data_IF_041191624633
#
_entry.id   IF_041191624633
#
_cell.length_a   1.000
_cell.length_b   1.000
_cell.length_c   1.000
_cell.angle_alpha   90.00
_cell.angle_beta   90.00
_cell.angle_gamma   90.00
#
_symmetry.space_group_name_H-M   'P 1'
#
loop_
_entity.id
_entity.type
_entity.pdbx_description
1 polymer ?
#
# COMPACT_ATOMS: atom_id res chain seq x y z
N UNK A 1 -3.56 -22.12 -8.64
CA UNK A 1 -5.53 -21.75 -8.14
C UNK A 1 -5.58 -21.06 -7.36
N UNK A 2 -4.96 -21.32 -6.14
CA UNK A 2 -5.16 -20.00 -4.72
C UNK A 2 -5.22 -18.63 -5.20
N UNK A 3 -4.14 -18.21 -5.24
CA UNK A 3 -4.34 -17.29 -5.84
C UNK A 3 -4.35 -16.88 -6.68
N UNK A 4 -4.53 -17.13 -7.75
CA UNK A 4 -5.60 -16.53 -8.91
C UNK A 4 -6.97 -16.20 -8.67
N UNK A 5 -7.75 -17.26 -7.62
CA UNK A 5 -8.93 -17.07 -7.34
C UNK A 5 -8.69 -15.93 -6.22
N UNK A 6 -7.71 -15.38 -5.61
CA UNK A 6 -7.83 -14.47 -4.24
C UNK A 6 -7.89 -13.32 -5.27
N UNK A 7 -6.93 -12.85 -5.84
CA UNK A 7 -7.03 -12.52 -6.92
C UNK A 7 -7.96 -11.99 -7.38
N UNK A 8 -8.87 -13.04 -8.43
CA UNK A 8 -9.99 -12.93 -9.04
C UNK A 8 -11.10 -12.23 -8.25
N UNK A 9 -11.16 -12.65 -6.79
CA UNK A 9 -12.05 -12.32 -6.17
C UNK A 9 -11.80 -10.69 -5.39
N UNK A 10 -10.77 -10.43 -5.59
CA UNK A 10 -10.50 -9.10 -4.83
C UNK A 10 -10.69 -8.25 -6.34
N UNK A 11 -10.98 -7.88 -7.44
CA UNK A 11 -11.73 -7.04 -8.13
C UNK A 11 -12.96 -7.35 -8.40
N UNK A 12 -14.14 -7.25 -7.88
CA UNK A 12 -15.70 -6.88 -8.36
C UNK A 12 -16.08 -6.05 -8.95
N UNK A 13 -16.55 -6.08 -10.27
CA UNK A 13 -16.50 -5.09 -10.94
C UNK A 13 -17.69 -4.27 -11.13
N UNK A 14 -17.64 -3.01 -11.41
CA UNK A 14 -18.27 -1.79 -11.25
C UNK A 14 -19.91 -2.19 -10.72
N UNK A 15 -20.95 -3.13 -11.38
CA UNK A 15 -21.65 -3.54 -11.17
C UNK A 15 -21.96 -4.01 -9.67
N UNK A 16 -21.37 -4.65 -8.86
CA UNK A 16 -21.23 -5.07 -7.55
C UNK A 16 -20.84 -3.73 -6.49
N UNK A 17 -19.80 -2.66 -7.20
CA UNK A 17 -19.81 -1.49 -6.06
C UNK A 17 -21.26 -0.61 -6.32
N UNK A 18 -22.19 -1.08 -7.20
CA UNK A 18 -23.66 -0.31 -7.36
C UNK A 18 -24.41 -0.81 -6.60
N UNK A 19 -24.86 -1.95 -6.81
CA UNK A 19 -25.62 -3.71 -6.32
C UNK A 19 -25.67 -3.86 -4.75
N UNK A 20 -24.27 -3.34 -4.51
CA UNK A 20 -23.58 -4.01 -3.06
C UNK A 20 -24.67 -3.20 -2.11
N UNK A 21 -24.26 -1.88 -2.58
CA UNK A 21 -24.67 -1.09 -1.74
C UNK A 21 -26.59 -0.52 -1.34
N UNK A 22 -26.82 -0.87 -2.36
CA UNK A 22 -27.96 -0.94 -2.60
C UNK A 22 -29.11 -2.01 -1.63
N UNK A 23 -28.11 -3.36 -2.11
CA UNK A 23 -28.70 -4.51 -1.12
C UNK A 23 -28.57 -4.21 0.20
N UNK A 24 -27.40 -3.40 0.80
CA UNK A 24 -27.22 -3.43 1.89
C UNK A 24 -27.95 -2.08 2.86
N UNK A 25 -28.84 -1.29 1.80
CA UNK A 25 -30.08 -0.28 2.22
C UNK A 25 -30.99 -1.18 2.15
N UNK A 26 -31.34 -1.98 1.34
CA UNK A 26 -32.38 -2.72 1.34
C UNK A 26 -32.55 -3.47 2.79
N UNK A 27 -31.05 -4.02 2.61
CA UNK A 27 -31.27 -4.98 3.80
C UNK A 27 -31.67 -4.32 5.30
N UNK A 28 -30.70 -3.42 5.30
CA UNK A 28 -30.71 -2.43 6.68
C UNK A 28 -32.02 -2.16 6.78
N UNK A 29 -32.58 -1.66 5.76
CA UNK A 29 -33.99 -0.34 5.89
C UNK A 29 -35.15 -1.77 6.17
N UNK A 30 -35.02 -2.92 5.49
CA UNK A 30 -36.13 -4.10 5.54
C UNK A 30 -35.98 -4.57 6.76
N UNK A 31 -34.63 -5.18 7.37
CA UNK A 31 -34.43 -5.19 8.75
C UNK A 31 -35.03 -4.32 9.67
N UNK A 32 -34.78 -2.96 9.63
CA UNK A 32 -34.88 -2.69 10.95
C UNK A 32 -36.94 -2.00 10.35
N UNK A 33 -37.69 -1.84 9.11
CA UNK A 33 -38.77 -1.82 9.13
C UNK A 33 -39.84 -3.43 9.53
N UNK A 34 -39.21 -4.91 9.54
CA UNK A 34 -39.51 -5.59 9.67
C UNK A 34 -39.39 -6.05 11.09
N UNK A 35 -38.10 -5.64 12.03
CA UNK A 35 -38.07 -5.57 13.35
C UNK A 35 -38.90 -4.75 14.19
N UNK A 36 -39.47 -3.54 13.89
CA UNK A 36 -40.29 -2.62 14.09
C UNK A 36 -41.59 -2.99 14.75
N UNK A 37 -41.57 -3.11 12.88
CA UNK A 37 -43.32 -3.73 12.51
C UNK A 37 -43.64 -5.10 12.95
N UNK A 38 -42.98 -5.90 12.62
CA UNK A 38 -43.27 -7.19 12.80
C UNK A 38 -42.71 -8.33 13.63
N UNK A 39 -42.10 -7.88 14.77
CA UNK A 39 -41.34 -8.61 15.94
C UNK A 39 -42.54 -8.72 16.63
N UNK A 40 -43.46 -8.24 16.40
CA UNK A 40 -44.99 -8.10 17.61
C UNK A 40 -46.02 -9.29 16.98
N UNK A 41 -45.65 -9.86 16.14
CA UNK A 41 -46.22 -10.93 15.51
C UNK A 41 -45.85 -12.05 15.37
N UNK A 42 -45.80 -13.43 16.16
CA UNK A 42 -44.94 -14.87 16.18
C UNK A 42 -45.16 -14.98 14.52
N UNK A 43 -46.47 -14.80 13.62
CA UNK A 43 -45.86 -15.66 11.97
C UNK A 43 -44.91 -14.51 11.49
N UNK A 44 -44.31 -13.73 11.36
CA UNK A 44 -43.45 -13.15 10.76
C UNK A 44 -41.84 -13.25 11.81
N UNK A 45 -41.83 -13.73 12.30
CA UNK A 45 -40.56 -13.68 13.55
C UNK A 45 -39.91 -15.10 12.61
N UNK A 46 -39.88 -16.12 12.21
CA UNK A 46 -39.27 -16.98 10.86
C UNK A 46 -38.49 -15.94 10.03
N UNK A 47 -38.95 -15.14 9.56
CA UNK A 47 -38.77 -14.62 7.72
C UNK A 47 -37.60 -13.29 8.60
N UNK A 48 -37.83 -12.98 9.59
CA UNK A 48 -36.72 -11.93 10.47
C UNK A 48 -35.51 -12.60 10.57
N UNK A 49 -35.56 -14.04 11.16
CA UNK A 49 -34.55 -14.73 11.86
C UNK A 49 -33.73 -15.21 10.36
N UNK A 50 -34.10 -15.33 9.51
CA UNK A 50 -33.97 -15.69 8.54
C UNK A 50 -33.20 -14.91 7.40
N UNK A 51 -33.79 -13.71 8.04
CA UNK A 51 -32.95 -12.10 7.06
C UNK A 51 -31.52 -12.00 7.25
N UNK A 52 -31.88 -11.81 9.19
CA UNK A 52 -30.88 -11.75 9.83
C UNK A 52 -29.70 -13.01 9.97
N UNK A 53 -29.89 -13.91 10.08
CA UNK A 53 -28.76 -15.22 9.57
C UNK A 53 -28.15 -14.96 8.37
N UNK A 54 -29.11 -14.35 7.29
CA UNK A 54 -28.36 -14.41 5.95
C UNK A 54 -27.46 -12.89 5.70
N UNK A 55 -27.95 -12.05 6.28
CA UNK A 55 -27.14 -10.77 6.77
C UNK A 55 -26.19 -10.66 7.06
N UNK A 56 -25.67 -11.87 8.43
CA UNK A 56 -25.14 -12.38 9.26
C UNK A 56 -23.60 -12.87 8.32
N UNK A 57 -24.44 -13.84 7.50
CA UNK A 57 -23.61 -15.05 6.74
C UNK A 57 -22.80 -13.97 5.37
N UNK A 58 -23.57 -13.37 4.79
CA UNK A 58 -22.83 -12.46 4.07
C UNK A 58 -22.11 -11.58 4.46
N UNK A 59 -21.91 -10.79 5.38
CA UNK A 59 -21.09 -10.06 6.26
C UNK A 59 -20.11 -11.13 6.63
N UNK A 60 -20.10 -12.16 7.34
CA UNK A 60 -19.24 -12.71 7.56
C UNK A 60 -18.12 -13.52 6.33
N UNK A 61 -18.53 -13.18 5.41
CA UNK A 61 -17.97 -13.86 3.92
C UNK A 61 -17.10 -12.36 3.49
N UNK A 62 -17.78 -11.72 3.62
CA UNK A 62 -17.42 -10.22 3.03
C UNK A 62 -15.92 -9.71 4.25
N UNK A 63 -16.22 -10.01 5.51
CA UNK A 63 -15.03 -10.23 6.17
C UNK A 63 -14.17 -11.08 6.13
N UNK A 64 -13.93 -12.16 5.47
CA UNK A 64 -13.27 -12.79 5.06
C UNK A 64 -12.48 -12.69 3.96
N UNK A 65 -12.78 -12.31 2.87
CA UNK A 65 -12.62 -12.15 1.84
C UNK A 65 -11.61 -10.79 2.14
N UNK A 66 -11.98 -9.71 2.84
CA UNK A 66 -11.72 -8.31 3.25
C UNK A 66 -10.08 -9.21 4.11
N UNK A 67 -10.06 -9.87 5.39
CA UNK A 67 -9.04 -9.95 5.79
C UNK A 67 -7.76 -10.93 5.40
N UNK A 68 -8.83 -11.60 4.10
CA UNK A 68 -7.32 -12.92 3.64
C UNK A 68 -6.56 -11.43 3.07
N UNK A 69 -7.66 -10.77 2.07
CA UNK A 69 -7.20 -9.59 1.12
C UNK A 69 -5.92 -8.89 1.60
N UNK A 70 -6.39 -8.17 2.95
CA UNK A 70 -5.55 -7.28 3.58
C UNK A 70 -3.97 -7.76 4.15
N UNK A 71 -4.12 -9.51 4.57
CA UNK A 71 -3.37 -9.93 5.35
C UNK A 71 -2.05 -10.46 3.96
N UNK A 72 -2.83 -10.58 3.35
CA UNK A 72 -1.54 -11.49 2.34
C UNK A 72 -1.42 -11.28 0.65
N UNK A 73 -2.48 -10.42 0.52
CA UNK A 73 -2.03 -9.49 -0.44
C UNK A 73 -1.54 -8.09 -0.68
N UNK A 74 -2.25 -7.11 0.23
CA UNK A 74 -1.87 -5.73 0.49
C UNK A 74 -1.63 -5.74 2.38
N UNK A 75 -0.29 -6.59 2.26
CA UNK A 75 -0.33 -6.82 3.94
C UNK A 75 1.01 -5.37 3.88
N UNK A 76 1.42 -4.78 2.64
CA UNK A 76 2.08 -4.17 3.58
C UNK A 76 2.51 -2.90 2.17
N UNK A 77 1.17 -3.25 1.97
CA UNK A 77 0.27 -1.87 0.95
C UNK A 77 -0.47 -1.36 1.17
N UNK A 78 -0.04 0.09 0.87
CA UNK A 78 -1.16 1.50 2.29
C UNK A 78 -2.43 1.53 1.74
N UNK A 79 -3.02 0.60 0.44
CA UNK A 79 -4.19 0.75 0.47
C UNK A 79 -5.37 0.22 1.46
N UNK A 80 -5.35 -0.49 2.56
CA UNK A 80 -5.42 -0.76 3.41
C UNK A 80 -5.17 0.04 4.79
N UNK A 81 -6.82 0.56 5.48
CA UNK A 81 -6.85 1.12 6.12
C UNK A 81 -6.11 0.94 7.68
N UNK A 82 -5.97 -0.47 7.71
CA UNK A 82 -5.01 -0.78 8.57
C UNK A 82 -3.08 -0.88 8.45
N UNK A 83 -2.71 -0.33 7.45
CA UNK A 83 -1.69 -0.13 6.98
C UNK A 83 -1.72 1.48 7.69
N UNK A 84 -0.79 1.82 8.75
CA UNK A 84 -1.05 3.18 9.56
C UNK A 84 0.68 3.68 8.65
N UNK A 85 1.89 3.04 8.84
CA UNK A 85 2.97 3.01 8.17
C UNK A 85 3.54 1.97 8.21
N UNK A 86 4.50 1.66 6.75
CA UNK A 86 4.94 0.41 6.48
C UNK A 86 5.91 0.38 5.28
N UNK A 87 7.19 -0.14 5.97
CA UNK A 87 8.24 0.08 4.40
C UNK A 87 7.67 -1.07 3.21
N UNK A 88 8.54 -0.22 2.12
CA UNK A 88 7.39 -0.55 0.78
C UNK A 88 8.06 -1.77 0.62
N UNK A 89 7.70 -2.85 0.06
CA UNK A 89 7.90 -4.11 -0.56
C UNK A 89 9.31 -3.90 -1.79
N UNK A 90 8.87 -2.77 -2.14
CA UNK A 90 10.05 -2.63 -3.36
C UNK A 90 11.60 -2.45 -2.50
N UNK A 91 11.62 -2.31 -0.93
CA UNK A 91 12.84 -2.22 -0.71
C UNK A 91 13.61 -3.83 -0.55
N UNK A 92 12.57 -4.99 -0.91
CA UNK A 92 13.07 -6.41 -1.10
C UNK A 92 13.40 -6.44 -2.41
N UNK A 93 12.80 -5.99 -3.32
CA UNK A 93 13.45 -5.77 -4.64
C UNK A 93 14.56 -5.36 -4.97
N UNK A 94 14.86 -4.08 -4.47
CA UNK A 94 16.38 -3.56 -4.37
C UNK A 94 17.25 -4.51 -3.42
N UNK A 95 16.87 -5.02 -2.49
CA UNK A 95 17.60 -5.93 -1.85
C UNK A 95 18.22 -7.20 -2.91
N UNK A 96 17.20 -7.54 -3.24
CA UNK A 96 17.01 -8.71 -4.37
C UNK A 96 18.40 -8.25 -5.84
N UNK A 97 18.12 -7.17 -6.24
CA UNK A 97 18.67 -6.00 -7.32
C UNK A 97 20.57 -6.28 -6.58
N UNK A 98 20.83 -5.70 -5.61
CA UNK A 98 21.67 -5.59 -4.69
C UNK A 98 22.47 -6.92 -4.81
N UNK A 99 21.77 -7.73 -3.93
CA UNK A 99 22.35 -9.45 -4.23
C UNK A 99 22.90 -9.76 -5.66
N UNK A 100 22.00 -9.87 -6.96
CA UNK A 100 22.34 -9.81 -7.72
C UNK A 100 23.43 -8.91 -8.73
N UNK A 101 23.63 -7.88 -8.50
CA UNK A 101 24.51 -7.03 -8.81
C UNK A 101 26.12 -7.76 -7.73
N UNK A 102 26.24 -8.22 -6.43
CA UNK A 102 26.99 -8.36 -6.46
C UNK A 102 27.47 -9.63 -7.22
N UNK A 103 26.60 -10.40 -6.82
CA UNK A 103 26.89 -12.01 -7.24
C UNK A 103 27.48 -11.38 -9.12
N UNK A 104 27.02 -11.07 -9.80
CA UNK A 104 27.42 -10.95 -10.98
C UNK A 104 28.67 -10.06 -11.42
N UNK A 105 28.95 -8.93 -10.41
CA UNK A 105 30.27 -7.88 -10.12
C UNK A 105 31.23 -8.64 -9.57
N UNK A 106 31.13 -10.09 -9.00
CA UNK A 106 32.25 -10.81 -8.21
C UNK A 106 32.23 -10.25 -6.85
N UNK A 107 31.33 -9.27 -6.33
CA UNK A 107 32.14 -8.63 -5.05
C UNK A 107 31.24 -9.51 -3.86
N UNK A 108 30.13 -9.92 -4.32
CA UNK A 108 28.98 -10.50 -3.18
C UNK A 108 28.65 -9.61 -2.32
N UNK A 109 29.28 -9.77 -0.93
CA UNK A 109 29.09 -9.18 0.17
C UNK A 109 29.72 -7.80 0.59
N UNK A 110 31.10 -7.93 -0.04
CA UNK A 110 31.74 -6.45 -0.19
C UNK A 110 31.03 -5.31 -1.60
N UNK A 111 29.91 -6.08 -2.20
CA UNK A 111 29.94 -4.63 -2.72
C UNK A 111 29.11 -3.32 -2.14
N UNK A 112 29.97 -2.35 -2.46
CA UNK A 112 29.83 -0.94 -2.00
C UNK A 112 28.51 -0.29 -1.95
N UNK A 113 27.85 -0.25 -0.85
CA UNK A 113 26.50 0.37 -1.09
C UNK A 113 26.79 1.19 -0.16
N UNK A 114 26.24 2.72 -0.26
CA UNK A 114 25.73 3.83 0.67
C UNK A 114 24.47 4.22 1.10
N UNK A 115 23.87 4.45 2.21
CA UNK A 115 22.75 4.70 2.52
C UNK A 115 22.56 5.92 3.12
N UNK A 116 21.58 7.24 2.62
CA UNK A 116 21.62 8.19 3.75
C UNK A 116 20.89 7.74 4.56
N UNK A 117 21.25 8.63 5.92
CA UNK A 117 20.65 8.59 7.38
C UNK A 117 19.35 9.56 7.69
N UNK A 118 19.27 10.63 6.65
CA UNK A 118 18.30 11.65 6.71
C UNK A 118 16.97 11.16 7.05
N UNK A 119 16.10 11.98 7.85
CA UNK A 119 15.28 10.95 8.56
C UNK A 119 14.77 9.45 9.24
N UNK A 120 16.53 8.81 9.61
CA UNK A 120 15.98 7.59 9.57
C UNK A 120 16.14 6.77 8.73
N UNK A 121 16.52 7.15 7.45
CA UNK A 121 16.32 6.04 6.33
C UNK A 121 17.25 4.86 6.88
N UNK A 122 18.16 4.68 7.09
CA UNK A 122 18.89 3.95 7.49
C UNK A 122 18.22 2.42 8.21
N UNK A 123 16.91 2.74 8.55
CA UNK A 123 15.94 1.26 9.07
C UNK A 123 15.19 0.95 7.75
N UNK A 124 14.82 0.09 7.26
CA UNK A 124 15.59 -1.01 7.58
C UNK A 124 16.73 -1.96 7.47
N UNK A 125 17.32 -1.06 6.19
CA UNK A 125 18.74 -1.25 5.60
C UNK A 125 19.72 -1.99 6.30
N UNK A 126 19.81 -1.31 7.56
CA UNK A 126 20.91 -1.71 8.53
C UNK A 126 20.93 -3.44 8.89
N UNK A 127 19.17 -3.95 8.89
CA UNK A 127 18.97 -5.23 8.90
C UNK A 127 19.20 -6.01 7.87
N UNK A 128 18.69 -5.04 6.61
CA UNK A 128 19.00 -6.34 5.05
C UNK A 128 20.26 -6.57 5.20
N UNK A 129 21.42 -5.21 5.09
CA UNK A 129 22.91 -5.60 4.93
C UNK A 129 23.70 -5.92 5.88
N UNK A 130 23.32 -6.53 6.98
CA UNK A 130 23.75 -6.62 8.28
C UNK A 130 25.17 -7.46 8.12
N UNK A 131 25.16 -8.37 6.74
CA UNK A 131 26.03 -9.24 6.34
C UNK A 131 26.95 -8.46 5.31
N UNK A 132 26.70 -7.74 4.90
CA UNK A 132 27.81 -6.91 4.18
C UNK A 132 28.91 -6.25 4.45
N UNK A 133 30.05 -6.46 4.15
CA UNK A 133 31.38 -5.92 4.70
C UNK A 133 31.15 -3.92 4.32
N UNK A 134 31.24 -3.60 3.19
CA UNK A 134 31.26 -2.15 2.62
C UNK A 134 29.74 -1.53 2.20
N UNK A 135 29.07 -1.59 3.68
CA UNK A 135 28.10 -0.24 3.74
C UNK A 135 28.32 0.52 4.53
N UNK A 136 27.93 1.97 4.28
CA UNK A 136 28.44 3.20 4.99
C UNK A 136 27.00 3.75 5.02
N UNK A 137 26.68 4.77 6.14
CA UNK A 137 25.60 5.18 6.16
C UNK A 137 26.09 6.52 6.93
N UNK A 138 26.27 7.29 5.44
CA UNK A 138 26.38 9.01 5.25
C UNK A 138 24.89 9.88 6.08
N UNK A 139 25.07 10.94 6.43
CA UNK A 139 24.00 11.75 5.98
C UNK A 139 24.54 13.27 5.07
N UNK A 140 23.25 12.70 4.30
CA UNK A 140 23.36 13.59 3.08
C UNK A 140 23.08 14.99 3.06
N UNK A 141 23.13 15.62 2.45
CA UNK A 141 22.79 17.45 2.55
C UNK A 141 23.02 18.14 1.13
N UNK A 142 22.67 19.47 1.43
CA UNK A 142 23.01 20.06 0.26
C UNK A 142 24.83 20.43 -0.08
N UNK A 143 25.30 20.05 0.87
CA UNK A 143 26.85 20.90 0.95
C UNK A 143 27.92 19.38 0.97
N UNK A 144 27.28 18.06 1.79
CA UNK A 144 28.43 17.42 2.08
C UNK A 144 28.14 15.79 1.00
N UNK A 145 27.14 16.22 -0.35
CA UNK A 145 27.18 15.21 -1.76
C UNK A 145 28.77 15.12 -2.60
N UNK A 146 29.59 14.99 -2.07
CA UNK A 146 31.18 15.10 -2.71
C UNK A 146 31.34 13.96 -3.62
N UNK A 147 30.41 13.20 -3.87
CA UNK A 147 30.03 12.08 -5.23
C UNK A 147 30.90 11.07 -4.45
N UNK A 148 30.33 9.56 -3.60
CA UNK A 148 31.22 8.38 -3.41
C UNK A 148 31.74 8.13 -4.98
N UNK A 149 32.73 7.87 -5.52
CA UNK A 149 33.13 7.41 -6.77
C UNK A 149 33.42 5.74 -6.33
N UNK A 150 33.26 5.53 -5.36
CA UNK A 150 34.05 4.23 -5.06
C UNK A 150 32.26 3.17 -4.63
N UNK A 151 31.46 3.79 -4.45
CA UNK A 151 29.91 3.30 -4.41
C UNK A 151 29.49 2.56 -5.79
N UNK A 152 28.67 1.13 -5.43
CA UNK A 152 27.76 1.43 -6.88
C UNK A 152 26.22 1.27 -6.59
N UNK A 153 26.18 1.17 -5.61
CA UNK A 153 24.77 1.47 -4.89
C UNK A 153 24.61 2.56 -3.95
N UNK A 154 23.93 3.60 -4.02
CA UNK A 154 23.42 4.43 -3.50
C UNK A 154 21.80 4.33 -2.97
N UNK A 155 21.56 4.78 -1.89
CA UNK A 155 20.43 5.38 -1.59
C UNK A 155 20.68 6.40 -0.73
N UNK A 156 19.38 7.78 -1.72
CA UNK A 156 19.05 9.19 -1.35
C UNK A 156 17.99 9.07 -0.85
N UNK A 157 18.04 10.04 0.13
CA UNK A 157 16.69 10.39 0.71
C UNK A 157 15.65 11.38 0.09
N UNK A 158 14.92 11.15 -0.89
CA UNK A 158 14.57 12.87 -1.53
C UNK A 158 14.55 13.95 -1.22
N UNK A 159 14.84 14.26 -0.72
CA UNK A 159 15.34 15.69 0.09
C UNK A 159 16.32 16.47 -0.52
N UNK A 160 17.36 15.05 -0.49
CA UNK A 160 18.90 15.59 -1.07
C UNK A 160 19.14 15.05 -2.73
N UNK A 161 17.93 14.93 -2.96
CA UNK A 161 18.01 14.11 -4.96
C UNK A 161 18.65 15.56 -5.71
N UNK A 162 18.16 16.81 -5.60
CA UNK A 162 18.57 17.79 -6.29
C UNK A 162 20.26 17.45 -6.25
N UNK A 163 21.05 17.40 -4.59
CA UNK A 163 22.38 17.72 -4.90
C UNK A 163 22.94 15.87 -4.91
N UNK A 164 22.37 15.51 -5.05
CA UNK A 164 22.84 14.32 -5.37
C UNK A 164 22.44 13.70 -6.87
N UNK A 165 22.10 14.41 -7.71
CA UNK A 165 21.42 14.10 -9.01
C UNK A 165 22.95 14.79 -9.27
N UNK A 166 23.32 16.43 -9.22
CA UNK A 166 24.37 16.59 -9.54
C UNK A 166 25.50 16.04 -9.27
N UNK A 167 25.50 15.33 -8.05
CA UNK A 167 27.17 14.36 -8.10
C UNK A 167 27.12 12.92 -8.73
N UNK A 168 26.27 12.46 -9.08
CA UNK A 168 26.19 10.91 -9.36
C UNK A 168 25.21 11.05 -10.94
N UNK A 169 24.57 11.99 -11.52
CA UNK A 169 23.92 11.63 -13.22
C UNK A 169 25.03 11.40 -14.27
N UNK A 170 25.95 11.49 -14.20
CA UNK A 170 27.14 11.03 -14.99
C UNK A 170 27.70 9.57 -14.89
N UNK A 171 27.72 9.17 -13.59
CA UNK A 171 28.68 8.15 -13.75
C UNK A 171 27.60 7.10 -13.26
N UNK A 172 26.13 6.98 -12.95
CA UNK A 172 25.28 6.24 -12.20
C UNK A 172 23.67 6.06 -13.61
N UNK A 173 23.01 5.00 -13.44
CA UNK A 173 22.03 4.94 -14.35
C UNK A 173 20.82 6.08 -13.67
N UNK A 174 19.76 6.27 -14.72
CA UNK A 174 18.95 7.01 -14.18
C UNK A 174 18.19 6.81 -12.74
N UNK A 175 17.94 7.58 -12.06
CA UNK A 175 18.09 7.40 -10.93
C UNK A 175 16.25 7.13 -10.74
N UNK A 176 15.62 6.24 -9.90
CA UNK A 176 14.76 5.55 -9.50
C UNK A 176 14.26 5.96 -8.18
N UNK A 177 12.55 6.74 -8.63
CA UNK A 177 12.42 7.39 -7.22
C UNK A 177 11.12 5.86 -6.80
N UNK A 178 11.48 5.68 -5.24
CA UNK A 178 11.05 4.58 -4.14
C UNK A 178 10.52 5.30 -3.26
N UNK A 179 9.20 4.70 -2.93
CA UNK A 179 9.05 4.73 -1.78
C UNK A 179 9.66 3.90 -0.73
N UNK A 180 10.37 4.70 0.29
CA UNK A 180 11.01 4.40 1.11
C UNK A 180 10.10 3.56 2.47
N UNK A 181 9.15 4.54 3.01
CA UNK A 181 8.36 4.29 3.83
C UNK A 181 6.64 4.60 3.23
N UNK A 182 6.06 4.14 3.27
CA UNK A 182 4.05 4.48 2.76
C UNK A 182 3.23 4.60 3.99
N UNK A 183 2.32 5.09 3.85
CA UNK A 183 1.01 4.80 4.70
C UNK A 183 -0.24 5.43 3.96
N UNK A 184 -1.16 5.45 4.67
CA UNK A 184 -2.74 5.11 4.41
C UNK A 184 -3.04 6.82 4.08
N UNK A 185 -3.71 7.03 3.49
CA UNK A 185 -4.13 8.69 3.11
C UNK A 185 -5.26 9.31 4.28
N UNK A 186 -3.95 9.49 5.46
CA UNK A 186 -4.97 9.73 6.93
C UNK A 186 -6.20 10.50 6.61
N UNK A 187 -5.66 12.12 6.30
CA UNK A 187 -6.92 13.11 5.72
C UNK A 187 -8.68 12.42 5.22
N UNK A 188 -8.32 11.00 4.68
CA UNK A 188 -9.82 10.62 4.41
C UNK A 188 -10.43 9.95 6.05
N UNK A 189 -9.77 9.61 6.57
CA UNK A 189 -11.01 9.68 8.37
C UNK A 189 -10.40 10.50 9.15
N UNK A 190 -9.36 11.01 9.15
CA UNK A 190 -8.93 11.79 10.50
C UNK A 190 -9.88 12.93 10.81
N UNK A 191 -10.54 14.01 9.32
CA UNK A 191 -11.18 15.27 9.31
C UNK A 191 -12.77 15.07 9.32
N UNK A 192 -12.86 13.52 9.64
CA UNK A 192 -14.66 12.69 9.35
C UNK A 192 -15.35 13.56 10.78
N UNK A 193 -16.56 14.91 10.29
CA UNK A 193 -17.14 14.91 11.45
C UNK A 193 -18.58 14.02 11.35
N UNK A 194 -19.46 14.38 12.26
CA UNK A 194 -20.32 13.64 12.46
C UNK A 194 -21.72 14.23 11.63
N UNK A 195 -21.07 15.58 11.52
CA UNK A 195 -22.67 16.43 9.86
C UNK A 195 -22.29 15.71 8.91
N UNK A 196 -21.22 15.66 8.53
CA UNK A 196 -20.48 15.02 7.50
C UNK A 196 -21.34 13.80 7.31
N UNK A 197 -20.71 12.80 8.19
CA UNK A 197 -21.45 11.38 8.52
C UNK A 197 -23.00 11.11 8.29
N UNK A 198 -24.09 12.37 8.81
CA UNK A 198 -25.28 12.04 8.63
C UNK A 198 -25.61 12.51 7.49
N UNK A 199 -25.00 13.97 6.87
CA UNK A 199 -25.44 14.16 5.59
C UNK A 199 -24.88 13.13 4.35
N UNK A 200 -23.83 12.03 4.59
CA UNK A 200 -23.49 11.03 3.71
C UNK A 200 -24.64 9.92 3.49
N UNK A 201 -25.40 9.68 4.69
CA UNK A 201 -26.42 8.90 4.66
C UNK A 201 -26.97 8.89 3.51
N UNK A 202 -28.00 9.66 3.32
CA UNK A 202 -28.83 10.75 1.99
C UNK A 202 -27.84 11.11 0.78
N UNK A 203 -26.36 10.65 0.54
CA UNK A 203 -25.59 11.00 -0.53
C UNK A 203 -25.26 9.46 -1.12
N UNK A 204 -26.34 9.08 -2.00
CA UNK A 204 -25.75 7.81 -3.03
C UNK A 204 -24.19 7.83 -3.37
N UNK A 205 -23.82 8.63 -3.66
CA UNK A 205 -22.49 8.70 -4.45
C UNK A 205 -21.43 8.54 -3.45
N UNK A 206 -21.57 8.60 -1.64
CA UNK A 206 -20.49 8.75 -0.87
C UNK A 206 -21.35 6.91 -0.54
N UNK A 207 -21.96 6.11 -0.42
CA UNK A 207 -22.53 5.30 -0.65
C UNK A 207 -21.51 4.46 -1.84
N UNK A 208 -21.68 4.73 -2.94
CA UNK A 208 -21.01 4.17 -4.46
C UNK A 208 -18.83 3.90 -4.10
N UNK A 209 -19.00 5.02 -3.26
CA UNK A 209 -18.18 5.61 -3.22
C UNK A 209 -17.16 4.83 -1.90
N UNK A 210 -17.91 4.28 -1.44
CA UNK A 210 -17.29 3.48 -0.12
C UNK A 210 -17.40 1.97 -0.45
N UNK A 211 -18.59 1.84 -1.16
CA UNK A 211 -18.76 0.88 -1.58
C UNK A 211 -17.41 0.20 -2.72
N UNK A 212 -17.18 1.04 -3.51
CA UNK A 212 -16.05 1.01 -4.20
C UNK A 212 -14.72 0.83 -3.48
N UNK A 213 -14.47 1.50 -2.42
CA UNK A 213 -13.45 1.06 -1.52
C UNK A 213 -13.58 -0.41 -1.21
N UNK A 214 -14.76 -0.13 0.07
CA UNK A 214 -14.86 -1.17 0.27
C UNK A 214 -14.19 -2.72 -0.03
N UNK A 215 -14.83 -2.67 -1.51
CA UNK A 215 -15.13 -4.58 -2.72
C UNK A 215 -13.61 -4.19 -2.81
N UNK A 216 -12.90 -2.88 -3.83
CA UNK A 216 -11.94 -3.24 -4.56
C UNK A 216 -10.54 -1.78 -4.41
N UNK A 217 -10.88 -1.65 -3.40
CA UNK A 217 -10.01 -0.38 -2.57
C UNK A 217 -9.46 0.67 -3.66
N UNK A 218 -10.90 1.32 -4.56
CA UNK A 218 -10.80 2.33 -5.36
C UNK A 218 -10.65 3.39 -5.15
N UNK A 219 -10.01 4.56 -5.71
CA UNK A 219 -9.66 5.54 -4.99
C UNK A 219 -9.13 6.54 -4.15
N UNK A 220 -7.93 5.10 -3.93
CA UNK A 220 -6.53 5.47 -2.67
C UNK A 220 -5.27 4.96 -3.45
N UNK A 221 -5.32 4.57 -4.64
CA UNK A 221 -3.69 4.86 -4.90
C UNK A 221 -3.17 5.80 -5.10
N UNK A 222 -3.69 7.12 -5.84
CA UNK A 222 -2.96 7.69 -5.62
C UNK A 222 -2.38 9.22 -4.75
N UNK A 223 -3.58 8.76 -3.90
CA UNK A 223 -3.25 9.48 -2.39
C UNK A 223 -2.31 8.88 -1.16
N UNK A 224 -1.93 7.62 -1.52
CA UNK A 224 -1.15 7.26 -0.84
C UNK A 224 0.19 8.21 -0.43
N UNK A 225 0.00 8.34 0.70
CA UNK A 225 1.41 9.11 1.78
C UNK A 225 2.74 8.45 1.74
N UNK A 226 4.22 9.19 1.33
CA UNK A 226 4.79 8.60 1.36
C UNK A 226 6.43 9.29 2.09
N UNK A 227 7.35 8.47 2.38
CA UNK A 227 8.81 9.07 2.41
C UNK A 227 9.86 8.19 1.39
N UNK A 228 10.19 8.94 0.46
CA UNK A 228 10.74 8.38 -0.53
C UNK A 228 12.49 8.14 -0.76
N UNK A 229 12.79 7.43 -0.98
CA UNK A 229 14.30 7.36 -1.61
C UNK A 229 14.35 7.37 -3.06
N UNK A 230 15.52 7.55 -3.56
CA UNK A 230 16.08 7.78 -4.97
C UNK A 230 17.32 6.39 -5.20
N UNK A 231 16.92 5.53 -6.00
CA UNK A 231 18.45 4.33 -6.17
C UNK A 231 19.26 4.73 -7.34
N UNK A 232 20.75 5.71 -6.64
CA UNK A 232 21.42 5.29 -8.17
C UNK A 232 22.22 3.98 -7.79
N UNK A 233 22.37 3.34 -9.23
CA UNK A 233 23.13 2.03 -9.28
C UNK A 233 24.35 2.92 -10.30
N UNK A 234 25.06 1.84 -10.57
CA UNK A 234 26.02 2.00 -12.07
C UNK A 234 25.60 0.75 -12.77
N UNK A 235 26.61 0.75 -14.01
CA UNK A 235 26.38 -0.54 -14.82
C UNK A 235 26.51 -1.63 -14.04
N UNK A 236 25.72 -2.71 -14.15
CA UNK A 236 25.59 -3.64 -13.29
C UNK A 236 23.98 -4.16 -12.56
N UNK A 237 23.81 -2.91 -12.08
CA UNK A 237 22.12 -3.39 -11.23
C UNK A 237 21.18 -4.11 -12.42
N UNK A 238 20.54 -4.90 -12.04
CA UNK A 238 19.42 -5.43 -12.82
C UNK A 238 18.29 -4.28 -13.37
N UNK A 239 17.67 -4.65 -14.11
CA UNK A 239 16.19 -3.57 -14.18
C UNK A 239 15.33 -4.10 -13.51
N UNK A 240 14.84 -3.39 -12.28
CA UNK A 240 14.15 -4.31 -11.33
C UNK A 240 12.30 -3.37 -11.49
N UNK A 241 11.38 -4.26 -11.82
CA UNK A 241 9.77 -3.92 -12.13
C UNK A 241 9.62 -3.60 -10.29
N UNK A 242 8.74 -2.63 -10.09
CA UNK A 242 8.39 -2.07 -8.83
C UNK A 242 7.31 -2.37 -8.69
N UNK A 243 6.57 -2.56 -7.16
CA UNK A 243 5.39 -2.46 -7.20
C UNK A 243 4.94 -1.84 -7.14
N UNK A 244 5.41 -0.41 -6.54
CA UNK A 244 5.12 0.96 -6.03
C UNK A 244 4.54 1.74 -7.37
N UNK A 245 5.03 1.62 -8.56
CA UNK A 245 4.71 1.73 -9.74
C UNK A 245 3.58 1.31 -10.14
N UNK A 246 3.33 0.10 -9.91
CA UNK A 246 1.70 -0.62 -10.07
C UNK A 246 0.54 0.11 -8.96
N UNK A 247 1.14 0.17 -8.48
CA UNK A 247 0.37 0.53 -7.47
C UNK A 247 -0.27 2.53 -7.32
N UNK A 248 0.99 3.27 -7.39
CA UNK A 248 0.44 4.79 -7.80
C UNK A 248 0.23 4.88 -8.89
N UNK A 249 0.40 4.34 -10.35
CA UNK A 249 -0.22 4.58 -11.43
C UNK A 249 -1.41 4.20 -11.60
N UNK A 250 -2.06 3.10 -10.68
CA UNK A 250 -3.67 3.02 -10.57
C UNK A 250 -4.25 2.16 -11.71
N UNK A 251 -4.84 1.50 -11.36
CA UNK A 251 -6.16 1.53 -12.52
C UNK A 251 -6.56 2.67 -13.03
#
# INVERSE_FOLDING_TARGET
MVWAVIEYWGNIGEPASTAIPLALILLAGSGFYLTVKLSLKETYRPHVILLLIGSVALLAALTLRTSVTASYVNSDIPVEMIVYTQTSPDLKTIMTGIKEMGDRTGDGRRLPIKIDQTSGFTWPWSWYLRHYENVGYPTYNSESNTGDPTAKVILVHSKNHEAADKAYSRDYLEPKRIPHRWWFPEYTYRNVSIVSVLGSLADFGAWKRLASYWLNREGVAKNIGSEDSYLYAREGFPQLKLLSEDVRSGP
#
